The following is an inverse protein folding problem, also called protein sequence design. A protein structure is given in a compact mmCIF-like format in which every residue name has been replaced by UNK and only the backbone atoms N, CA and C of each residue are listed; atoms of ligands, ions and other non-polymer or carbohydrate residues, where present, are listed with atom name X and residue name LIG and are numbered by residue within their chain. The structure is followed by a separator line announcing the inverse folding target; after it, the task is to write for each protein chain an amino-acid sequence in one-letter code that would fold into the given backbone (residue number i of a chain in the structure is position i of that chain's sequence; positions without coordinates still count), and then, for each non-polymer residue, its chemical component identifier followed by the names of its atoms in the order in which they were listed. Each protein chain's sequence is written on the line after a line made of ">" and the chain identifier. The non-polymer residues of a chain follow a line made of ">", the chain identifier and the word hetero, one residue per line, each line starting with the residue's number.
data_IF_657823851352
#
_entry.id   IF_657823851352
#
_cell.length_a   1.000
_cell.length_b   1.000
_cell.length_c   1.000
_cell.angle_alpha   90.00
_cell.angle_beta   90.00
_cell.angle_gamma   90.00
#
_symmetry.space_group_name_H-M   'P 1'
#
loop_
_entity.id
_entity.type
_entity.pdbx_description
1 polymer ?
#
# COMPACT_ATOMS: atom_id res chain seq x y z
N UNK A 1 -44.03 49.56 41.77
CA UNK A 1 -43.27 48.37 41.81
C UNK A 1 -42.50 47.40 40.93
N UNK A 2 -40.98 46.96 40.91
CA UNK A 2 -39.85 47.26 39.94
C UNK A 2 -40.02 45.46 39.34
N UNK A 3 -39.62 45.95 37.66
CA UNK A 3 -39.07 44.90 37.14
C UNK A 3 -37.95 44.21 37.34
N UNK A 4 -38.21 42.69 37.49
CA UNK A 4 -37.51 41.49 37.67
C UNK A 4 -36.58 41.09 36.38
N UNK A 5 -35.22 41.68 36.58
CA UNK A 5 -34.36 41.19 35.05
C UNK A 5 -34.26 39.46 35.74
N UNK A 6 -34.70 38.40 35.03
CA UNK A 6 -34.15 37.19 35.13
C UNK A 6 -32.57 37.34 34.90
N UNK A 7 -32.24 36.68 35.15
CA UNK A 7 -30.07 37.22 35.04
C UNK A 7 -29.95 35.49 34.41
N UNK A 8 -30.14 35.53 33.28
CA UNK A 8 -30.01 33.87 32.82
C UNK A 8 -28.35 33.33 33.03
N UNK A 9 -28.24 32.27 33.77
CA UNK A 9 -26.84 31.54 33.63
C UNK A 9 -26.31 31.72 32.25
N UNK A 10 -24.66 31.77 32.39
CA UNK A 10 -23.74 32.27 31.16
C UNK A 10 -22.61 30.97 31.66
N UNK A 11 -22.58 29.74 30.56
CA UNK A 11 -21.57 29.10 30.78
C UNK A 11 -20.33 29.67 29.86
N UNK A 12 -19.29 29.50 30.52
CA UNK A 12 -17.93 29.59 29.64
C UNK A 12 -17.21 28.38 29.50
N UNK A 13 -16.80 27.82 28.23
CA UNK A 13 -15.78 26.88 27.95
C UNK A 13 -14.56 27.14 27.61
N UNK A 14 -13.54 26.79 27.82
CA UNK A 14 -12.44 27.06 27.01
C UNK A 14 -12.18 25.41 26.63
N UNK A 15 -12.41 25.76 25.43
CA UNK A 15 -11.94 24.30 24.61
C UNK A 15 -10.59 24.32 24.02
N UNK A 16 -9.44 23.46 24.64
CA UNK A 16 -8.53 22.94 23.97
C UNK A 16 -8.25 21.77 23.04
N UNK A 17 -7.85 22.60 21.86
CA UNK A 17 -7.65 21.13 20.89
C UNK A 17 -6.10 20.93 20.21
N UNK A 18 -5.79 19.94 21.31
CA UNK A 18 -4.00 19.65 20.91
C UNK A 18 -4.12 18.25 19.43
N UNK A 19 -3.29 18.82 18.60
CA UNK A 19 -3.19 17.85 17.65
C UNK A 19 -2.54 16.42 18.02
N UNK A 20 -3.03 15.54 17.52
CA UNK A 20 -2.33 14.01 18.16
C UNK A 20 -1.02 13.85 17.97
N UNK A 21 -0.43 13.31 18.95
CA UNK A 21 1.25 12.95 18.56
C UNK A 21 0.98 12.13 17.77
N UNK A 22 1.81 12.49 16.72
CA UNK A 22 2.59 11.69 15.97
C UNK A 22 4.30 11.55 15.68
N UNK A 23 4.53 10.52 15.49
CA UNK A 23 5.98 10.05 14.99
C UNK A 23 6.39 10.19 13.48
N UNK A 24 7.41 11.11 13.19
CA UNK A 24 7.38 11.24 11.52
C UNK A 24 8.92 10.45 11.38
N UNK A 25 8.40 9.88 10.40
CA UNK A 25 9.46 9.01 9.59
C UNK A 25 9.90 9.85 8.16
N UNK A 26 11.14 9.82 7.62
CA UNK A 26 11.94 10.65 6.45
C UNK A 26 12.37 9.46 5.89
N UNK A 27 12.39 8.97 4.41
CA UNK A 27 13.09 8.02 3.98
C UNK A 27 14.30 8.90 3.55
N UNK A 28 15.66 8.91 2.99
CA UNK A 28 16.50 9.44 2.69
C UNK A 28 16.79 9.46 0.94
N UNK A 29 15.39 8.65 0.50
CA UNK A 29 15.90 8.35 -0.89
C UNK A 29 14.51 8.04 -1.43
N UNK A 30 13.74 7.37 -2.80
CA UNK A 30 13.16 6.78 -3.34
C UNK A 30 13.22 4.89 -2.76
N UNK A 31 12.05 4.19 -2.64
CA UNK A 31 11.98 2.95 -2.21
C UNK A 31 13.02 1.72 -3.04
N UNK A 32 13.10 1.85 -4.11
CA UNK A 32 14.00 1.13 -4.64
C UNK A 32 15.20 1.17 -4.55
N UNK A 33 15.94 2.34 -4.14
CA UNK A 33 17.17 2.30 -4.20
C UNK A 33 18.15 1.83 -2.36
N UNK A 34 16.94 1.03 -2.10
CA UNK A 34 17.37 0.67 -0.65
C UNK A 34 17.48 1.54 -0.02
N UNK A 35 16.78 2.86 0.93
CA UNK A 35 17.29 4.10 1.19
C UNK A 35 17.04 4.07 3.05
N UNK A 36 17.84 5.04 3.47
CA UNK A 36 17.37 4.53 4.69
C UNK A 36 16.43 5.28 5.36
N UNK A 37 15.91 5.39 6.85
CA UNK A 37 14.57 5.74 6.83
C UNK A 37 15.34 6.83 8.55
N UNK A 38 14.52 7.86 8.50
CA UNK A 38 15.04 8.78 9.61
C UNK A 38 13.95 8.77 10.27
N UNK A 39 13.80 8.95 11.73
CA UNK A 39 12.89 9.71 12.70
C UNK A 39 13.54 10.91 13.12
N UNK A 40 12.06 12.09 12.53
CA UNK A 40 12.41 13.68 12.80
C UNK A 40 11.83 13.84 14.03
N UNK A 41 12.34 14.38 14.57
CA UNK A 41 11.93 15.14 16.19
C UNK A 41 12.31 16.62 16.47
N UNK A 42 11.65 17.50 16.29
CA UNK A 42 12.12 18.71 15.22
C UNK A 42 13.43 19.03 14.51
N UNK A 43 14.38 19.71 15.02
CA UNK A 43 15.52 19.52 13.91
C UNK A 43 16.68 18.99 14.16
N UNK A 44 16.10 17.69 14.63
CA UNK A 44 17.48 16.03 15.07
C UNK A 44 16.84 15.22 14.07
N UNK A 45 17.05 14.82 13.25
CA UNK A 45 17.34 13.03 12.60
C UNK A 45 18.20 12.40 12.91
N UNK A 46 17.42 11.33 13.22
CA UNK A 46 17.82 10.26 13.81
C UNK A 46 17.74 8.71 12.76
N UNK A 47 18.95 7.83 12.18
CA UNK A 47 18.40 6.64 11.45
C UNK A 47 17.77 5.73 12.73
N UNK A 48 16.20 5.33 12.40
CA UNK A 48 15.96 4.32 12.74
C UNK A 48 15.70 2.63 11.89
N UNK A 49 15.80 3.17 10.40
CA UNK A 49 15.62 1.29 9.79
C UNK A 49 16.83 1.87 8.67
N UNK A 50 16.91 0.53 7.89
CA UNK A 50 17.21 0.62 6.44
C UNK A 50 16.26 -0.23 6.01
N UNK A 51 16.63 0.16 4.49
CA UNK A 51 15.34 -0.66 3.47
C UNK A 51 16.19 -1.22 2.73
N UNK A 52 15.79 -2.39 2.46
CA UNK A 52 16.45 -3.07 1.36
C UNK A 52 15.20 -3.74 -0.07
N UNK A 53 15.19 -3.14 -1.14
CA UNK A 53 14.84 -3.90 -1.73
C UNK A 53 14.81 -4.80 -2.61
N UNK A 54 14.26 -5.61 -2.98
CA UNK A 54 14.83 -7.05 -4.03
C UNK A 54 13.26 -7.07 -5.08
N UNK A 55 13.88 -7.96 -5.95
CA UNK A 55 13.73 -7.91 -7.22
C UNK A 55 13.82 -9.39 -7.74
N UNK A 56 12.95 -9.91 -7.09
CA UNK A 56 13.05 -12.17 -7.33
C UNK A 56 13.20 -11.50 -9.18
N UNK A 57 13.76 -12.38 -9.57
CA UNK A 57 13.80 -12.21 -11.49
C UNK A 57 12.97 -13.83 -11.22
N UNK A 58 12.31 -13.98 -12.46
CA UNK A 58 11.38 -14.85 -12.49
C UNK A 58 12.20 -15.93 -12.51
N UNK A 59 12.68 -17.07 -11.57
CA UNK A 59 12.87 -18.11 -11.59
C UNK A 59 12.42 -19.24 -12.63
N UNK A 60 12.56 -19.41 -13.91
CA UNK A 60 12.78 -20.20 -15.01
C UNK A 60 12.71 -21.38 -14.30
N UNK A 61 13.73 -21.71 -13.67
CA UNK A 61 14.61 -23.06 -13.05
C UNK A 61 13.77 -23.57 -11.77
N UNK A 62 12.49 -23.56 -11.30
CA UNK A 62 11.94 -24.42 -10.39
C UNK A 62 11.42 -25.61 -10.71
N UNK A 63 11.57 -25.77 -12.10
CA UNK A 63 11.61 -27.55 -12.25
C UNK A 63 12.85 -28.42 -12.73
N UNK A 64 13.61 -28.55 -11.86
CA UNK A 64 14.68 -29.04 -12.13
C UNK A 64 14.95 -30.19 -10.57
N UNK A 65 13.85 -31.18 -10.38
CA UNK A 65 14.65 -32.49 -9.76
C UNK A 65 14.46 -33.47 -11.02
N UNK A 66 15.12 -34.54 -11.72
CA UNK A 66 15.83 -35.55 -11.58
C UNK A 66 15.60 -36.45 -12.31
N UNK A 67 15.16 -37.56 -13.17
CA UNK A 67 16.87 -38.35 -13.52
C UNK A 67 16.60 -38.67 -14.98
N UNK A 68 17.97 -38.74 -15.37
CA UNK A 68 18.14 -39.17 -17.33
C UNK A 68 17.54 -41.07 -17.15
N UNK A 69 17.37 -41.49 -17.90
CA UNK A 69 17.60 -42.26 -18.76
C UNK A 69 17.35 -42.38 -20.46
N UNK A 70 18.46 -42.18 -21.23
CA UNK A 70 17.98 -42.27 -22.68
C UNK A 70 16.96 -43.62 -23.10
N UNK A 71 16.05 -43.18 -24.65
CA UNK A 71 16.10 -44.03 -25.59
C UNK A 71 15.45 -43.15 -26.22
N UNK A 72 15.82 -43.90 -27.45
CA UNK A 72 15.92 -42.83 -29.36
C UNK A 72 14.36 -42.95 -29.56
N UNK A 73 14.78 -41.71 -30.62
CA UNK A 73 13.88 -41.61 -32.28
C UNK A 73 12.72 -42.35 -32.39
N UNK A 74 11.36 -41.52 -32.81
CA UNK A 74 10.82 -41.80 -34.20
C UNK A 74 9.31 -41.02 -33.46
N UNK A 75 9.21 -40.12 -35.06
CA UNK A 75 7.92 -40.06 -36.00
C UNK A 75 7.00 -39.77 -34.95
N UNK A 76 6.09 -38.67 -35.25
CA UNK A 76 5.04 -37.83 -35.46
C UNK A 76 3.65 -38.32 -34.22
N UNK A 77 3.27 -37.17 -33.85
CA UNK A 77 1.77 -36.95 -33.99
C UNK A 77 1.30 -35.85 -32.67
N UNK A 78 1.77 -34.65 -33.27
CA UNK A 78 1.25 -33.20 -32.66
C UNK A 78 0.26 -32.39 -32.83
N UNK A 79 -0.67 -32.92 -33.86
CA UNK A 79 -1.49 -31.98 -34.16
C UNK A 79 -2.93 -31.37 -32.78
N UNK A 80 -2.81 -30.67 -31.97
CA UNK A 80 -3.08 -30.30 -30.73
C UNK A 80 -2.92 -29.32 -30.24
N UNK A 81 -2.22 -28.37 -31.13
CA UNK A 81 -1.85 -27.23 -30.80
C UNK A 81 -2.40 -25.87 -31.17
N UNK A 82 -3.38 -26.24 -31.39
CA UNK A 82 -4.70 -24.92 -32.40
C UNK A 82 -5.43 -24.51 -31.08
N UNK A 83 -5.91 -24.08 -30.07
CA UNK A 83 -6.01 -22.72 -29.57
C UNK A 83 -5.14 -22.18 -28.61
N UNK A 84 -5.13 -20.96 -29.37
CA UNK A 84 -3.96 -20.31 -28.43
C UNK A 84 -2.39 -19.31 -28.78
N UNK A 85 -2.79 -19.02 -30.15
CA UNK A 85 -1.72 -18.07 -30.89
C UNK A 85 -1.80 -16.76 -30.42
N UNK A 86 -1.69 -16.20 -29.55
CA UNK A 86 -1.08 -15.01 -29.22
C UNK A 86 0.28 -15.34 -28.84
N UNK A 87 1.22 -14.87 -29.94
CA UNK A 87 2.76 -15.16 -29.59
C UNK A 87 2.98 -14.21 -28.14
N UNK A 88 3.86 -15.39 -27.38
CA UNK A 88 4.38 -14.94 -25.89
C UNK A 88 5.00 -13.10 -26.33
N UNK A 89 4.67 -12.58 -25.84
CA UNK A 89 5.38 -10.58 -25.49
C UNK A 89 5.47 -11.19 -24.50
N UNK A 90 6.86 -10.99 -24.18
CA UNK A 90 7.59 -10.88 -22.49
C UNK A 90 7.14 -9.56 -22.14
N UNK A 91 6.87 -9.38 -21.56
CA UNK A 91 6.44 -7.72 -20.69
C UNK A 91 5.39 -7.37 -20.90
N UNK A 92 3.71 -7.80 -20.01
CA UNK A 92 3.14 -7.35 -19.71
C UNK A 92 2.62 -7.59 -18.16
N UNK A 93 3.16 -7.95 -17.49
CA UNK A 93 3.65 -8.72 -16.30
C UNK A 93 4.88 -7.74 -14.98
N UNK A 94 4.78 -7.05 -14.08
CA UNK A 94 5.66 -6.56 -12.84
C UNK A 94 5.10 -7.52 -11.90
N UNK A 95 6.09 -8.27 -11.46
CA UNK A 95 6.52 -9.46 -10.38
C UNK A 95 7.68 -9.15 -9.39
N UNK A 96 7.43 -9.90 -8.01
CA UNK A 96 8.88 -10.56 -7.43
C UNK A 96 9.16 -8.92 -6.59
N UNK A 97 8.65 -8.23 -6.98
CA UNK A 97 8.84 -7.04 -5.82
C UNK A 97 8.92 -7.24 -4.56
N UNK A 98 10.15 -6.47 -3.83
CA UNK A 98 9.74 -6.89 -2.08
C UNK A 98 10.52 -6.25 -1.76
N UNK A 99 10.48 -5.06 -0.76
CA UNK A 99 11.03 -4.38 0.65
C UNK A 99 10.77 -4.72 1.24
N UNK A 100 12.08 -5.08 2.58
CA UNK A 100 12.79 -5.78 3.73
C UNK A 100 13.02 -4.05 4.59
N UNK A 101 12.54 -3.99 5.27
CA UNK A 101 12.75 -3.20 6.65
C UNK A 101 13.70 -3.57 7.58
N UNK A 102 14.41 -2.99 7.79
CA UNK A 102 16.22 -4.00 8.99
C UNK A 102 15.71 -2.28 10.28
N UNK A 103 16.14 -2.69 11.26
CA UNK A 103 16.65 -2.19 12.27
C UNK A 103 17.89 -1.67 12.34
N UNK A 104 18.45 -0.90 13.00
CA UNK A 104 19.77 -1.04 13.27
C UNK A 104 20.70 -1.74 13.09
N UNK A 105 20.38 -2.95 13.75
CA UNK A 105 21.14 -4.20 13.70
C UNK A 105 21.62 -5.04 12.70
N UNK A 106 20.34 -4.39 11.76
CA UNK A 106 20.22 -5.26 10.32
C UNK A 106 19.32 -6.47 10.25
N UNK A 107 18.54 -6.67 11.43
CA UNK A 107 17.40 -7.91 11.75
C UNK A 107 16.04 -7.16 10.87
N UNK A 108 15.48 -7.90 9.86
CA UNK A 108 14.32 -8.05 9.44
C UNK A 108 12.89 -7.49 10.53
N UNK A 109 12.53 -6.20 10.98
CA UNK A 109 11.71 -5.86 11.51
C UNK A 109 10.32 -5.33 10.67
N UNK A 110 10.36 -5.51 9.27
CA UNK A 110 9.19 -5.90 8.50
C UNK A 110 9.23 -5.53 7.08
N UNK A 111 8.46 -6.19 6.27
CA UNK A 111 8.37 -6.81 4.87
C UNK A 111 7.41 -6.40 4.44
N UNK A 112 7.56 -5.82 3.07
CA UNK A 112 6.41 -5.51 2.09
C UNK A 112 6.73 -6.18 0.78
N UNK A 113 5.74 -7.23 0.58
CA UNK A 113 6.33 -8.27 -0.33
C UNK A 113 4.83 -8.05 -1.52
N UNK A 114 5.39 -7.98 -2.56
CA UNK A 114 4.19 -8.41 -3.88
C UNK A 114 3.46 -9.79 -4.19
N UNK A 115 2.24 -10.49 -3.64
CA UNK A 115 2.11 -11.39 -3.70
C UNK A 115 0.82 -11.37 -4.79
N UNK A 116 0.60 -10.50 -5.80
CA UNK A 116 -0.10 -10.43 -6.71
C UNK A 116 0.74 -9.77 -7.89
N UNK A 117 0.46 -10.20 -8.90
CA UNK A 117 1.44 -9.45 -10.05
C UNK A 117 0.76 -8.41 -10.25
N UNK A 118 1.29 -7.30 -10.81
CA UNK A 118 0.76 -6.44 -11.70
C UNK A 118 0.65 -6.42 -13.25
N UNK A 119 -0.54 -7.14 -13.64
CA UNK A 119 -0.42 -7.17 -15.00
C UNK A 119 -1.84 -6.44 -16.30
N UNK A 120 -1.42 -5.79 -16.91
CA UNK A 120 -2.55 -5.07 -17.86
C UNK A 120 -3.60 -5.49 -18.28
N UNK A 121 -4.67 -5.61 -18.25
CA UNK A 121 -5.83 -5.50 -18.38
C UNK A 121 -5.95 -5.97 -20.06
N UNK A 122 -6.47 -7.39 -20.69
CA UNK A 122 -7.08 -7.38 -22.28
C UNK A 122 -7.56 -5.80 -22.65
N UNK A 123 -6.75 -6.02 -23.67
CA UNK A 123 -7.12 -4.36 -24.68
C UNK A 123 -6.68 -3.36 -23.90
N UNK A 124 -5.83 -3.56 -23.26
CA UNK A 124 -5.22 -1.69 -22.22
C UNK A 124 -4.04 -2.57 -21.99
N UNK A 125 -2.75 -1.39 -21.65
CA UNK A 125 -1.92 -1.02 -21.00
C UNK A 125 -2.38 -0.62 -19.23
N UNK A 126 -3.05 -1.04 -18.53
CA UNK A 126 -3.30 -0.72 -17.44
C UNK A 126 -3.60 -1.81 -16.65
N UNK A 127 -3.37 -1.24 -15.52
CA UNK A 127 -3.90 -2.28 -14.16
C UNK A 127 -5.17 -1.98 -13.65
N UNK A 128 -6.22 -2.92 -14.24
CA UNK A 128 -7.25 -2.76 -13.62
C UNK A 128 -8.04 -3.22 -12.16
N UNK A 129 -9.21 -2.33 -11.96
CA UNK A 129 -9.86 -2.49 -10.00
C UNK A 129 -10.49 -4.26 -10.34
N UNK A 130 -10.62 -4.59 -11.88
CA UNK A 130 -11.01 -5.90 -11.53
C UNK A 130 -9.66 -6.78 -11.84
N UNK A 131 -8.41 -6.81 -11.73
CA UNK A 131 -7.32 -7.13 -11.43
C UNK A 131 -6.12 -6.34 -11.21
N UNK A 132 -6.27 -5.94 -9.53
CA UNK A 132 -5.32 -4.84 -8.79
C UNK A 132 -3.90 -5.83 -8.84
N UNK A 133 -3.42 -5.37 -8.52
CA UNK A 133 -1.66 -5.94 -8.35
C UNK A 133 -2.09 -5.94 -6.77
N UNK A 134 -0.83 -6.85 -6.05
CA UNK A 134 -1.25 -7.20 -4.74
C UNK A 134 -0.15 -6.93 -3.68
N UNK A 135 0.04 -6.22 -2.77
CA UNK A 135 1.60 -6.37 -1.29
C UNK A 135 0.65 -7.16 -0.39
N UNK A 136 2.03 -7.67 0.47
CA UNK A 136 1.41 -8.51 1.95
C UNK A 136 2.58 -7.75 2.51
N UNK A 137 1.98 -6.66 3.48
CA UNK A 137 2.74 -6.56 4.87
C UNK A 137 3.14 -7.70 5.86
N UNK A 138 3.72 -7.74 5.96
CA UNK A 138 4.63 -8.67 7.21
C UNK A 138 5.28 -7.86 8.34
N UNK A 139 4.90 -8.65 9.40
CA UNK A 139 5.54 -7.93 10.39
C UNK A 139 5.94 -9.35 11.48
N UNK A 140 7.25 -9.14 12.15
CA UNK A 140 7.68 -10.36 13.05
C UNK A 140 6.50 -10.42 14.43
N UNK A 141 6.30 -11.63 14.36
CA UNK A 141 4.94 -12.26 15.63
C UNK A 141 5.62 -13.61 15.44
N UNK A 142 5.75 -14.43 16.51
CA UNK A 142 5.68 -15.79 17.10
C UNK A 142 7.34 -16.74 16.95
N UNK A 143 7.93 -15.39 16.36
CA UNK A 143 9.47 -16.05 15.85
C UNK A 143 9.21 -15.89 14.21
N UNK A 144 8.51 -15.69 13.86
CA UNK A 144 7.85 -15.89 12.36
C UNK A 144 7.69 -14.51 11.67
N UNK A 145 7.55 -14.39 10.29
CA UNK A 145 6.74 -13.09 9.73
C UNK A 145 5.90 -13.35 9.27
N UNK A 146 4.66 -13.02 10.14
CA UNK A 146 3.54 -13.06 10.19
C UNK A 146 2.41 -11.73 8.83
N UNK A 147 1.92 -12.25 8.65
CA UNK A 147 0.95 -11.14 7.60
C UNK A 147 0.18 -10.35 8.92
N UNK A 148 0.29 -8.54 8.30
CA UNK A 148 0.13 -7.89 9.38
C UNK A 148 -1.16 -6.96 8.49
N UNK A 149 -1.22 -6.68 7.10
CA UNK A 149 -1.93 -5.99 6.20
C UNK A 149 -1.51 -6.55 4.52
N UNK A 150 -2.98 -6.13 3.84
CA UNK A 150 -2.85 -6.09 2.68
C UNK A 150 -2.87 -4.62 1.50
N UNK A 151 -2.53 -4.84 0.97
CA UNK A 151 -2.64 -3.51 0.02
C UNK A 151 -2.88 -3.89 -1.19
N UNK A 152 -4.15 -3.52 -1.95
CA UNK A 152 -4.18 -3.73 -3.00
C UNK A 152 -4.11 -2.16 -4.10
N UNK A 153 -3.37 -1.98 -5.23
CA UNK A 153 -3.20 -1.13 -6.30
C UNK A 153 -3.65 -1.57 -7.66
N UNK A 154 -4.53 -0.72 -8.41
CA UNK A 154 -5.14 -0.68 -9.28
C UNK A 154 -4.65 0.78 -10.02
N UNK A 155 -4.79 1.09 -11.47
CA UNK A 155 -4.78 2.43 -11.95
C UNK A 155 -6.31 2.78 -12.64
N UNK A 156 -6.88 4.00 -11.80
CA UNK A 156 -8.19 4.11 -12.15
C UNK A 156 -8.45 4.68 -13.79
N UNK A 157 -9.69 4.47 -14.06
CA UNK A 157 -10.30 5.01 -15.56
C UNK A 157 -11.14 6.01 -15.45
N UNK A 158 -10.76 7.35 -15.89
CA UNK A 158 -11.39 8.45 -15.98
C UNK A 158 -10.73 9.81 -16.65
N UNK A 159 -11.09 10.91 -16.33
CA UNK A 159 -10.66 11.85 -16.85
C UNK A 159 -9.84 13.20 -16.39
N UNK A 160 -9.35 12.22 -15.02
CA UNK A 160 -7.93 12.32 -14.45
C UNK A 160 -7.46 10.85 -13.90
N UNK A 161 -5.71 10.66 -14.54
CA UNK A 161 -5.61 9.37 -13.76
C UNK A 161 -5.25 9.01 -12.87
N UNK A 162 -5.34 8.15 -12.03
CA UNK A 162 -5.72 8.08 -10.69
C UNK A 162 -5.04 6.75 -10.26
N UNK A 163 -4.27 6.21 -9.15
CA UNK A 163 -3.51 5.06 -8.64
C UNK A 163 -4.62 5.17 -7.53
N UNK A 164 -5.55 4.06 -7.98
CA UNK A 164 -6.68 3.59 -6.42
C UNK A 164 -5.51 2.67 -5.81
N UNK A 165 -6.22 2.13 -4.45
CA UNK A 165 -5.90 1.73 -3.27
C UNK A 165 -6.77 1.22 -2.42
N UNK A 166 -6.83 -0.05 -2.12
CA UNK A 166 -7.23 -0.18 -0.98
C UNK A 166 -6.55 -1.39 0.31
N UNK A 167 -6.15 -0.65 1.26
CA UNK A 167 -5.58 -1.34 2.65
C UNK A 167 -6.44 -1.89 3.57
N UNK A 168 -6.49 -3.21 3.93
CA UNK A 168 -6.89 -3.80 4.21
C UNK A 168 -6.23 -4.74 5.95
N UNK A 169 -6.29 -4.64 7.09
CA UNK A 169 -5.70 -4.99 8.03
C UNK A 169 -5.94 -6.45 8.51
N UNK A 170 -5.42 -7.45 8.56
CA UNK A 170 -5.07 -8.76 8.71
C UNK A 170 -5.52 -8.63 10.74
N UNK A 171 -6.26 -9.44 11.33
CA UNK A 171 -6.07 -9.20 12.40
C UNK A 171 -5.47 -10.78 13.19
N UNK A 172 -4.84 -10.80 14.03
CA UNK A 172 -3.47 -12.36 14.12
C UNK A 172 -4.72 -13.66 14.07
N UNK A 173 -5.98 -12.87 14.32
CA UNK A 173 -7.21 -13.98 14.78
C UNK A 173 -7.98 -14.50 13.74
N UNK A 174 -8.39 -13.23 12.87
CA UNK A 174 -9.06 -13.25 11.69
C UNK A 174 -8.56 -14.25 10.25
N UNK A 175 -9.66 -14.98 9.87
CA UNK A 175 -9.80 -14.82 8.44
C UNK A 175 -10.00 -14.20 7.03
N UNK A 176 -10.23 -13.01 7.76
CA UNK A 176 -10.12 -12.01 6.56
C UNK A 176 -10.06 -10.97 7.21
N UNK A 177 -9.58 -9.68 6.13
CA UNK A 177 -8.83 -8.61 6.83
C UNK A 177 -10.17 -7.58 6.91
N UNK A 178 -9.15 -5.98 7.66
CA UNK A 178 -10.70 -5.45 7.61
C UNK A 178 -10.31 -3.99 6.42
N UNK A 179 -10.60 -3.80 6.05
CA UNK A 179 -10.75 -2.46 5.14
C UNK A 179 -10.88 -1.22 6.12
N UNK A 180 -9.67 -0.73 6.17
CA UNK A 180 -9.00 0.72 6.70
C UNK A 180 -8.88 1.74 5.86
N UNK A 181 -8.79 2.00 4.64
CA UNK A 181 -8.53 2.45 4.06
C UNK A 181 -8.97 2.38 2.29
N UNK A 182 -9.73 2.78 1.70
CA UNK A 182 -9.90 2.84 0.21
C UNK A 182 -10.38 4.40 -0.47
N UNK A 183 -9.16 4.79 -1.55
CA UNK A 183 -9.25 6.10 -2.08
C UNK A 183 -8.42 5.65 -3.05
N UNK A 184 -8.29 7.24 -4.06
CA UNK A 184 -7.33 7.53 -5.19
C UNK A 184 -6.16 8.52 -4.92
N UNK A 185 -5.58 8.31 -5.26
CA UNK A 185 -4.53 8.96 -5.63
C UNK A 185 -4.14 9.52 -6.89
N UNK A 186 -3.82 11.49 -7.13
CA UNK A 186 -3.49 11.53 -8.40
C UNK A 186 -2.26 10.78 -8.83
N UNK A 187 -2.10 10.59 -10.18
CA UNK A 187 -0.82 9.76 -10.67
C UNK A 187 0.04 11.43 -11.14
N UNK A 188 -0.12 12.26 -11.60
CA UNK A 188 0.21 13.28 -12.29
C UNK A 188 0.96 14.33 -10.95
N UNK A 189 0.02 14.31 -9.87
CA UNK A 189 0.11 15.05 -8.80
C UNK A 189 0.57 14.50 -7.35
N UNK A 190 0.47 13.30 -7.18
CA UNK A 190 0.40 12.34 -5.93
C UNK A 190 -0.35 12.81 -4.89
N UNK A 191 -0.40 12.44 -3.61
CA UNK A 191 -1.09 12.45 -2.89
C UNK A 191 -1.09 12.29 -0.88
N UNK A 192 -1.88 12.29 -0.44
CA UNK A 192 -1.85 11.85 0.77
C UNK A 192 -2.26 10.68 1.22
N UNK A 193 -1.73 9.60 1.42
CA UNK A 193 -2.62 8.26 1.88
C UNK A 193 -2.91 8.72 3.43
N UNK A 194 -4.12 8.14 3.80
CA UNK A 194 -4.76 8.26 5.13
C UNK A 194 -5.29 7.46 5.91
N UNK A 195 -4.77 6.99 7.25
CA UNK A 195 -5.64 5.55 7.80
C UNK A 195 -5.83 6.67 9.02
N UNK A 196 -7.71 6.67 9.65
CA UNK A 196 -8.24 7.43 10.40
C UNK A 196 -9.10 6.31 10.85
N UNK A 197 -9.45 6.15 12.32
CA UNK A 197 -10.35 5.15 12.54
C UNK A 197 -11.43 5.72 13.39
N UNK A 198 -11.69 7.45 13.03
CA UNK A 198 -12.57 8.39 13.72
C UNK A 198 -13.74 7.79 13.20
N UNK A 199 -13.86 7.21 12.31
CA UNK A 199 -14.95 7.15 11.32
C UNK A 199 -15.57 5.76 10.64
N UNK A 200 -15.99 5.01 11.68
CA UNK A 200 -16.79 3.64 12.23
C UNK A 200 -18.21 4.06 12.00
N UNK A 201 -18.59 4.33 10.65
CA UNK A 201 -19.80 4.80 10.00
C UNK A 201 -19.89 5.70 9.12
N UNK A 202 -19.65 4.86 7.78
CA UNK A 202 -20.42 4.61 6.31
C UNK A 202 -20.17 6.70 6.22
N UNK A 203 -19.15 6.53 5.10
CA UNK A 203 -19.03 8.12 4.55
C UNK A 203 -18.18 9.10 4.83
N UNK A 204 -17.05 8.63 3.50
CA UNK A 204 -16.38 9.97 2.39
C UNK A 204 -16.21 11.16 3.78
N UNK A 205 -14.83 11.70 4.07
CA UNK A 205 -14.80 13.04 4.03
C UNK A 205 -14.09 13.78 3.38
N UNK A 206 -14.38 14.50 2.50
CA UNK A 206 -14.24 15.73 1.89
C UNK A 206 -13.03 15.66 1.58
N UNK A 207 -12.78 15.76 0.13
CA UNK A 207 -12.69 16.46 -0.99
C UNK A 207 -12.85 16.22 -2.45
N UNK A 208 -14.49 16.40 -2.76
CA UNK A 208 -14.73 16.38 -4.47
C UNK A 208 -16.33 16.58 -4.45
N UNK A 209 -17.04 17.53 -5.12
CA UNK A 209 -18.39 17.72 -5.77
C UNK A 209 -19.27 16.86 -5.88
N UNK A 210 -20.58 17.02 -5.43
CA UNK A 210 -22.17 15.97 -5.62
C UNK A 210 -21.84 15.87 -7.07
N UNK A 211 -22.09 14.07 -7.46
CA UNK A 211 -23.08 13.97 -8.95
C UNK A 211 -24.06 13.32 -8.49
N UNK A 212 -25.47 13.95 -8.50
CA UNK A 212 -27.19 14.16 -7.91
C UNK A 212 -27.09 11.99 -9.33
N UNK A 213 -27.53 11.08 -8.96
CA UNK A 213 -28.17 10.08 -8.70
C UNK A 213 -29.68 9.54 -8.05
N UNK A 214 -30.47 9.62 -8.08
CA UNK A 214 -32.08 8.77 -7.30
C UNK A 214 -31.75 7.67 -7.43
N UNK A 215 -32.46 7.06 -6.37
CA UNK A 215 -33.31 5.73 -6.24
C UNK A 215 -33.91 5.31 -4.77
N UNK A 216 -35.37 5.26 -4.17
CA UNK A 216 -35.36 5.45 -2.69
C UNK A 216 -35.63 3.95 -2.30
N UNK A 217 -35.81 4.08 -0.95
CA UNK A 217 -36.07 2.66 -0.08
C UNK A 217 -36.36 2.41 1.31
N UNK A 218 -37.33 2.65 1.90
CA UNK A 218 -37.08 2.52 3.18
C UNK A 218 -36.45 1.76 3.96
N UNK A 219 -36.36 1.87 5.43
CA UNK A 219 -35.83 0.85 6.16
C UNK A 219 -36.57 0.00 7.08
N UNK A 220 -36.49 -1.07 7.53
CA UNK A 220 -36.57 -0.91 9.35
C UNK A 220 -35.60 -1.56 9.90
N UNK A 221 -34.98 -1.14 11.27
CA UNK A 221 -34.63 -1.71 12.59
C UNK A 221 -33.95 -3.12 12.50
N UNK A 222 -32.46 -3.55 12.32
CA UNK A 222 -32.38 -4.92 13.22
C UNK A 222 -31.61 -4.38 14.07
N UNK A 223 -32.10 -4.56 15.06
CA UNK A 223 -31.72 -5.02 16.64
C UNK A 223 -30.10 -6.18 16.24
N UNK A 224 -29.10 -5.89 16.96
CA UNK A 224 -28.49 -7.20 17.57
C UNK A 224 -26.69 -6.60 17.00
N UNK A 225 -26.15 -6.59 17.78
CA UNK A 225 -24.74 -6.96 18.55
C UNK A 225 -23.78 -7.01 17.43
N UNK A 226 -23.12 -5.69 17.14
CA UNK A 226 -21.72 -5.85 16.32
C UNK A 226 -20.87 -4.88 17.31
N UNK A 227 -21.20 -5.16 18.78
CA UNK A 227 -19.92 -4.56 19.51
C UNK A 227 -19.01 -5.03 19.95
N UNK A 228 -18.61 -6.66 19.89
CA UNK A 228 -17.77 -7.61 20.51
C UNK A 228 -16.90 -8.52 19.62
N UNK A 229 -16.79 -8.11 18.18
CA UNK A 229 -15.79 -8.47 17.53
C UNK A 229 -14.68 -7.99 17.24
N UNK A 230 -14.23 -6.64 17.09
CA UNK A 230 -13.50 -5.55 16.85
C UNK A 230 -12.18 -5.16 17.38
N UNK A 231 -12.04 -6.23 19.23
CA UNK A 231 -10.83 -6.11 19.53
C UNK A 231 -9.59 -6.73 18.24
N UNK A 232 -8.53 -5.87 18.76
CA UNK A 232 -8.00 -4.70 19.51
C UNK A 232 -8.43 -3.35 18.97
N UNK A 233 -9.08 -3.25 18.11
CA UNK A 233 -8.61 -1.75 17.26
C UNK A 233 -9.96 -0.73 17.40
N UNK A 234 -10.71 -1.67 18.11
CA UNK A 234 -11.99 -0.59 18.51
C UNK A 234 -11.92 0.24 19.59
N UNK A 235 -10.71 0.28 20.69
CA UNK A 235 -9.98 0.62 21.25
C UNK A 235 -9.42 2.21 21.44
N UNK A 236 -9.38 2.34 19.91
CA UNK A 236 -8.49 3.68 19.95
C UNK A 236 -9.38 4.24 18.34
N UNK A 237 -9.74 5.06 19.07
CA UNK A 237 -10.16 6.50 17.67
C UNK A 237 -9.23 7.78 17.78
N UNK A 238 -8.37 7.50 16.33
CA UNK A 238 -7.90 8.56 16.09
C UNK A 238 -7.12 8.14 14.63
N UNK A 239 -6.21 9.12 14.51
CA UNK A 239 -4.92 9.45 13.18
C UNK A 239 -4.31 7.88 13.81
N UNK A 240 -4.35 7.07 12.81
CA UNK A 240 -3.38 5.66 12.68
C UNK A 240 -2.13 6.48 11.70
N UNK A 241 -2.18 6.64 10.82
CA UNK A 241 -0.84 7.26 9.64
C UNK A 241 -1.33 7.95 8.86
N UNK A 242 -0.45 8.61 7.94
CA UNK A 242 -0.33 9.62 6.88
C UNK A 242 1.23 9.07 6.11
N UNK A 243 0.91 8.94 4.99
CA UNK A 243 1.99 8.74 4.04
C UNK A 243 1.97 9.74 2.75
N UNK A 244 3.07 10.21 2.49
CA UNK A 244 2.49 11.50 1.15
C UNK A 244 3.52 10.79 -0.12
N UNK A 245 2.86 10.38 -0.93
CA UNK A 245 2.99 9.47 -2.03
C UNK A 245 3.37 11.14 -3.29
N UNK A 246 4.51 11.31 -3.78
CA UNK A 246 5.04 12.01 -5.03
C UNK A 246 4.22 11.81 -6.22
N UNK A 247 4.07 12.75 -7.38
CA UNK A 247 2.91 12.22 -8.64
C UNK A 247 3.94 12.78 -9.84
N UNK A 248 4.18 11.82 -10.91
CA UNK A 248 4.55 11.91 -11.95
C UNK A 248 4.80 12.94 -12.69
N UNK A 249 4.27 14.21 -12.48
CA UNK A 249 4.75 15.41 -13.39
C UNK A 249 5.75 16.47 -12.32
N UNK A 250 6.02 15.83 -11.43
CA UNK A 250 7.46 16.56 -10.81
C UNK A 250 8.71 16.78 -11.82
N UNK A 251 8.37 18.00 -12.86
CA UNK A 251 9.22 18.71 -13.87
C UNK A 251 10.25 19.94 -13.06
N UNK A 252 10.78 19.79 -11.92
CA UNK A 252 11.14 20.69 -11.28
C UNK A 252 11.85 20.33 -9.94
N UNK A 253 12.60 21.45 -8.91
CA UNK A 253 13.65 20.90 -7.65
C UNK A 253 12.67 20.32 -6.75
N UNK A 254 11.57 19.80 -6.70
CA UNK A 254 10.56 18.77 -6.43
C UNK A 254 10.36 17.43 -6.34
N UNK A 255 11.17 17.25 -7.95
CA UNK A 255 10.84 15.71 -7.83
C UNK A 255 12.12 15.02 -7.49
N UNK A 256 12.04 13.92 -6.36
CA UNK A 256 12.15 13.36 -5.49
C UNK A 256 12.52 14.09 -4.14
N UNK A 257 11.75 14.73 -3.64
CA UNK A 257 11.21 14.79 -2.17
C UNK A 257 10.95 13.34 -1.66
N UNK A 258 11.71 12.93 -0.80
CA UNK A 258 12.06 12.04 0.24
C UNK A 258 10.28 11.35 0.66
N UNK A 259 9.71 9.98 0.68
CA UNK A 259 8.70 9.87 1.15
C UNK A 259 8.80 9.83 2.47
N UNK A 260 7.79 10.50 3.76
CA UNK A 260 7.31 11.09 4.47
C UNK A 260 6.34 10.11 4.76
N UNK A 261 6.25 9.74 6.30
CA UNK A 261 5.30 8.89 7.20
C UNK A 261 5.04 9.36 8.21
N UNK A 262 3.80 9.91 8.34
CA UNK A 262 3.30 10.34 9.76
C UNK A 262 2.63 8.89 10.55
N UNK A 263 3.04 8.77 11.94
CA UNK A 263 2.25 7.25 12.41
C UNK A 263 1.69 8.30 14.08
N UNK A 264 0.34 7.63 14.12
CA UNK A 264 0.16 7.99 15.60
C UNK A 264 0.75 7.33 16.88
N UNK A 265 1.45 8.13 17.80
CA UNK A 265 2.26 7.48 18.81
C UNK A 265 1.20 6.57 19.68
N UNK A 266 -0.05 6.36 18.94
CA UNK A 266 -0.93 5.45 19.95
C UNK A 266 -0.74 4.54 19.50
N UNK A 267 -0.57 4.13 18.51
CA UNK A 267 -0.19 2.95 17.13
C UNK A 267 1.21 2.46 17.17
N UNK A 268 2.04 2.39 18.15
CA UNK A 268 3.35 2.10 18.33
C UNK A 268 3.87 2.34 19.38
N UNK A 269 3.94 0.96 20.33
CA UNK A 269 4.56 0.33 21.65
C UNK A 269 5.94 0.45 21.51
N UNK A 270 6.18 -0.11 20.82
CA UNK A 270 8.40 -0.07 19.77
C UNK A 270 8.27 0.78 18.90
N UNK A 271 9.73 1.19 18.31
CA UNK A 271 10.06 1.31 17.11
C UNK A 271 9.90 0.61 16.18
N UNK A 272 9.83 -0.95 15.95
CA UNK A 272 9.51 -1.96 15.28
C UNK A 272 8.00 -2.21 14.95
N UNK A 273 7.33 -1.59 15.56
CA UNK A 273 5.90 -1.17 15.20
C UNK A 273 5.37 -0.31 14.09
N UNK A 274 6.62 0.53 13.77
CA UNK A 274 6.49 1.78 13.37
C UNK A 274 6.81 1.24 12.20
N UNK A 275 7.74 -0.01 11.56
CA UNK A 275 8.23 -0.84 10.36
C UNK A 275 7.16 -1.17 9.62
N UNK A 276 6.20 -1.42 9.78
CA UNK A 276 5.39 -2.15 9.17
C UNK A 276 4.42 -0.95 8.48
N UNK A 277 4.11 0.30 9.46
CA UNK A 277 3.53 1.45 8.43
C UNK A 277 4.97 2.11 7.59
N UNK A 278 6.22 1.90 7.54
CA UNK A 278 7.07 2.32 6.63
C UNK A 278 7.29 0.92 5.32
N UNK A 279 6.83 0.16 5.84
CA UNK A 279 7.22 -1.12 4.92
C UNK A 279 5.43 -0.67 3.67
N UNK A 280 4.13 0.02 4.31
CA UNK A 280 3.18 0.33 3.92
C UNK A 280 3.17 1.26 3.07
N UNK A 281 3.92 2.32 3.54
CA UNK A 281 4.76 3.53 2.42
C UNK A 281 5.30 3.38 1.51
N UNK A 282 6.33 2.05 1.90
CA UNK A 282 6.93 2.12 0.64
C UNK A 282 6.23 1.23 -0.70
N UNK A 283 5.45 0.15 -0.06
CA UNK A 283 4.48 -0.48 -0.84
C UNK A 283 3.58 0.78 -2.17
N UNK A 284 3.47 1.57 -0.89
CA UNK A 284 2.45 2.36 -2.19
C UNK A 284 3.00 3.28 -3.25
N UNK A 285 4.34 3.61 -2.35
CA UNK A 285 4.97 4.68 -3.56
C UNK A 285 5.44 3.74 -4.61
N UNK A 286 5.70 2.43 -4.34
CA UNK A 286 5.83 1.17 -5.32
C UNK A 286 5.01 1.10 -6.58
N UNK A 287 3.83 1.02 -5.67
CA UNK A 287 2.38 0.96 -6.43
C UNK A 287 2.23 1.81 -7.66
N UNK A 288 2.93 2.84 -7.26
CA UNK A 288 2.58 4.06 -8.63
C UNK A 288 3.63 3.46 -9.64
N UNK A 289 4.76 2.72 -9.77
CA UNK A 289 5.50 2.44 -10.79
C UNK A 289 4.84 1.11 -11.10
N UNK A 290 4.79 0.60 -10.39
CA UNK A 290 4.09 -0.87 -10.75
C UNK A 290 2.60 -0.96 -11.47
N UNK A 291 1.88 0.24 -11.34
CA UNK A 291 0.31 0.85 -12.03
C UNK A 291 0.48 1.70 -13.12
N UNK A 292 1.77 1.99 -13.73
CA UNK A 292 2.41 2.61 -14.60
C UNK A 292 1.66 1.62 -16.05
N UNK A 293 1.62 2.75 -17.04
CA UNK A 293 1.09 2.23 -18.43
C UNK A 293 2.30 1.36 -18.79
N UNK A 294 1.77 0.06 -19.32
CA UNK A 294 3.10 -0.87 -19.59
C UNK A 294 3.38 -0.45 -21.22
N UNK A 295 2.96 0.36 -21.16
CA UNK A 295 3.33 0.96 -22.71
C UNK A 295 5.18 1.68 -22.15
N UNK A 296 4.71 2.21 -21.21
CA UNK A 296 5.59 2.88 -20.76
C UNK A 296 7.10 2.75 -19.92
N UNK A 297 7.98 2.44 -19.89
CA UNK A 297 9.43 2.24 -19.56
C UNK A 297 9.32 2.60 -17.57
N UNK A 298 9.74 1.78 -16.86
CA UNK A 298 10.35 1.54 -15.52
C UNK A 298 11.29 2.67 -15.63
N UNK A 299 12.09 2.81 -14.34
CA UNK A 299 13.33 3.65 -13.56
C UNK A 299 14.08 1.98 -13.57
N UNK A 300 15.18 2.75 -13.97
CA UNK A 300 16.40 1.74 -14.02
C UNK A 300 16.65 0.48 -13.03
N UNK A 301 16.58 0.93 -11.87
CA UNK A 301 16.54 0.15 -10.16
C UNK A 301 15.18 -0.79 -10.51
N UNK A 302 14.02 -0.65 -11.21
CA UNK A 302 13.01 -2.01 -11.12
C UNK A 302 13.02 -2.68 -12.36
N UNK A 303 13.56 -2.28 -13.29
CA UNK A 303 14.16 -3.46 -14.06
C UNK A 303 14.71 -4.88 -13.84
N UNK A 304 14.07 -5.77 -14.22
CA UNK A 304 15.08 -7.01 -14.33
C UNK A 304 16.44 -7.04 -14.78
N UNK A 305 17.72 -7.21 -13.86
CA UNK A 305 19.02 -6.80 -14.31
C UNK A 305 19.12 -8.04 -15.94
N UNK A 306 20.18 -7.23 -17.20
CA UNK A 306 20.27 -8.13 -18.00
C UNK A 306 20.60 -9.64 -17.63
N UNK A 307 20.36 -10.55 -18.09
CA UNK A 307 20.94 -12.05 -18.31
C UNK A 307 22.28 -11.99 -18.50
N UNK A 308 23.20 -13.00 -17.40
CA UNK A 308 24.37 -12.70 -17.46
C UNK A 308 25.18 -13.43 -18.74
N UNK A 309 24.04 -13.85 -19.86
CA UNK A 309 24.90 -14.37 -20.80
C UNK A 309 25.60 -13.04 -22.43
N UNK A 310 24.97 -12.31 -21.94
CA UNK A 310 25.36 -11.23 -22.90
C UNK A 310 26.95 -10.58 -22.30
N UNK A 311 27.73 -10.73 -21.55
CA UNK A 311 29.32 -10.21 -21.19
C UNK A 311 30.17 -11.51 -21.58
N UNK A 312 30.12 -12.05 -22.68
CA UNK A 312 31.34 -12.41 -23.62
C UNK A 312 31.76 -12.07 -24.93
#
# INVERSE_FOLDING_TARGET
>A
MGKKTKKAAQFHLDVRAEPDPRFVFQFDGSPECSPQVFQIRGNTRQPVFTCKFSLRAADRNQRSRSVPLEASCSGARGWLSSFGSERERPGKERKGWSITVHDLSGSPVAVASMVTPFVASPGSDRVSRSNPGCWLILRPGDGTLKPWGRLEAWRERGSADGLGYRFELIPDSASSGIVLAESNLSCSKGGKFVIDLNGNGNGSNASTPKSTATSPGCSPRSSGDFGYGLWPYCMYRGFVMLATVEGEGGSGKKAGAPPLVEVGVQQVSCTEDAAAFVALSAALDLSRDACRLFSQKLRKELCPPPPQDMLF
#
